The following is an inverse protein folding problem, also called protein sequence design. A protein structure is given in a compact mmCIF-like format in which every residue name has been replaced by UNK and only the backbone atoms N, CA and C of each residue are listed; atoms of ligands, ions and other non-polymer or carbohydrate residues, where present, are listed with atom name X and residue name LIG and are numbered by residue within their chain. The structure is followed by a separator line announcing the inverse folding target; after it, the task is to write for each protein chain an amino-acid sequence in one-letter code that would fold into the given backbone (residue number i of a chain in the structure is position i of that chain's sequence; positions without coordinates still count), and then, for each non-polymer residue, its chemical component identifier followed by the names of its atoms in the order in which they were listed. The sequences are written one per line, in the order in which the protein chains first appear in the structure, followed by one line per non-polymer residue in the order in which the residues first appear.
data_IF_479364617363
#
_entry.id   IF_479364617363
#
_cell.length_a   1.000
_cell.length_b   1.000
_cell.length_c   1.000
_cell.angle_alpha   90.00
_cell.angle_beta   90.00
_cell.angle_gamma   90.00
#
_symmetry.space_group_name_H-M   'P 1'
#
loop_
_entity.id
_entity.type
_entity.pdbx_description
1 polymer ?
#
# COMPACT_ATOMS: atom_id res chain seq x y z
N UNK A 1 -23.00 -2.28 27.04
CA UNK A 1 -21.89 -1.81 27.07
C UNK A 1 -21.08 -1.17 27.55
N UNK A 2 -19.87 -1.85 27.74
CA UNK A 2 -18.82 -0.92 28.81
C UNK A 2 -18.58 0.44 28.66
N UNK A 3 -18.96 1.45 29.68
CA UNK A 3 -18.32 2.80 29.27
C UNK A 3 -16.58 2.82 28.81
N UNK A 4 -16.77 2.98 27.44
CA UNK A 4 -15.15 3.14 27.02
C UNK A 4 -15.17 3.00 25.72
N UNK A 5 -16.26 2.09 25.42
CA UNK A 5 -16.15 1.57 23.57
C UNK A 5 -16.37 2.37 22.51
N UNK A 6 -15.96 2.91 21.29
CA UNK A 6 -15.96 3.49 20.32
C UNK A 6 -17.53 3.51 20.16
N UNK A 7 -18.33 3.92 19.26
CA UNK A 7 -19.14 3.74 18.36
C UNK A 7 -19.14 2.30 17.49
N UNK A 8 -20.25 2.17 17.10
CA UNK A 8 -19.93 0.57 16.45
C UNK A 8 -20.09 0.87 14.85
N UNK A 9 -18.71 0.69 14.25
CA UNK A 9 -18.50 0.65 12.64
C UNK A 9 -19.41 0.15 11.84
N UNK A 10 -20.10 0.30 11.07
CA UNK A 10 -21.63 -0.38 10.43
C UNK A 10 -20.54 -1.05 9.14
N UNK A 11 -19.70 -0.30 8.69
CA UNK A 11 -19.08 -1.08 7.66
C UNK A 11 -17.94 -2.23 7.96
N UNK A 12 -17.79 -1.85 9.02
CA UNK A 12 -16.87 -2.76 9.56
C UNK A 12 -17.41 -4.32 9.88
N UNK A 13 -18.80 -4.22 10.46
CA UNK A 13 -19.42 -4.90 10.47
C UNK A 13 -19.70 -5.73 9.49
N UNK A 14 -20.52 -5.30 8.46
CA UNK A 14 -20.86 -5.39 7.15
C UNK A 14 -19.45 -6.68 6.75
N UNK A 15 -18.16 -6.26 6.29
CA UNK A 15 -17.29 -6.65 6.41
C UNK A 15 -17.12 -8.15 7.31
N UNK A 16 -17.24 -8.08 8.19
CA UNK A 16 -17.18 -9.14 9.47
C UNK A 16 -18.29 -10.60 9.11
N UNK A 17 -19.41 -9.37 9.13
CA UNK A 17 -20.19 -10.85 8.23
C UNK A 17 -20.08 -11.55 7.11
N UNK A 18 -19.21 -10.90 6.26
CA UNK A 18 -19.08 -11.74 4.95
C UNK A 18 -18.11 -12.79 5.22
N UNK A 19 -16.99 -12.06 6.07
CA UNK A 19 -16.25 -12.90 6.39
C UNK A 19 -16.58 -14.58 7.36
N UNK A 20 -17.44 -13.83 8.17
CA UNK A 20 -18.37 -15.05 9.02
C UNK A 20 -18.63 -16.12 8.53
N UNK A 21 -19.58 -15.77 7.61
CA UNK A 21 -20.11 -16.41 6.17
C UNK A 21 -19.22 -17.36 5.85
N UNK A 22 -17.87 -16.78 4.77
CA UNK A 22 -17.28 -17.57 3.90
C UNK A 22 -16.68 -18.58 5.34
N UNK A 23 -16.20 -17.88 6.37
CA UNK A 23 -15.40 -19.50 7.29
C UNK A 23 -15.84 -19.11 8.75
N UNK A 24 -16.92 -19.35 9.49
CA UNK A 24 -16.67 -19.05 11.22
C UNK A 24 -15.65 -19.52 11.74
N UNK A 25 -14.64 -18.95 12.30
CA UNK A 25 -13.72 -19.54 13.17
C UNK A 25 -13.89 -18.89 14.57
N UNK A 26 -15.01 -19.09 15.29
CA UNK A 26 -15.35 -18.91 16.20
C UNK A 26 -15.22 -18.01 17.11
N UNK A 27 -14.07 -16.86 16.87
CA UNK A 27 -13.24 -15.93 17.75
C UNK A 27 -14.54 -15.49 18.53
N UNK A 28 -14.29 -15.38 19.56
CA UNK A 28 -15.07 -14.83 20.97
C UNK A 28 -14.48 -13.75 21.79
N UNK A 29 -15.90 -13.59 22.11
CA UNK A 29 -15.64 -11.43 22.36
C UNK A 29 -15.56 -11.78 24.09
N UNK A 30 -14.75 -10.97 24.61
CA UNK A 30 -14.41 -10.86 25.69
C UNK A 30 -15.56 -9.93 26.28
N UNK A 31 -15.72 -10.41 27.61
CA UNK A 31 -16.91 -9.93 28.12
C UNK A 31 -16.35 -9.48 29.97
N UNK A 32 -16.74 -8.66 30.85
CA UNK A 32 -16.72 -8.93 32.23
C UNK A 32 -17.55 -9.75 33.08
N UNK A 33 -17.20 -9.28 34.40
CA UNK A 33 -18.16 -10.83 34.75
C UNK A 33 -19.94 -9.98 35.13
N UNK A 34 -19.87 -8.94 34.41
CA UNK A 34 -21.33 -8.60 34.30
C UNK A 34 -21.99 -8.67 32.94
N UNK A 35 -21.40 -9.75 31.83
CA UNK A 35 -21.55 -10.19 30.60
C UNK A 35 -21.61 -8.66 29.62
N UNK A 36 -20.74 -7.75 29.89
CA UNK A 36 -20.92 -6.09 29.38
C UNK A 36 -19.14 -6.42 28.53
N UNK A 37 -19.23 -6.35 27.45
CA UNK A 37 -18.48 -6.57 26.12
C UNK A 37 -17.10 -5.33 26.44
N UNK A 38 -15.70 -6.23 26.74
CA UNK A 38 -14.56 -5.31 26.52
C UNK A 38 -13.92 -5.14 25.34
N UNK A 39 -14.06 -6.38 24.53
CA UNK A 39 -13.69 -6.41 23.27
C UNK A 39 -14.54 -7.39 22.27
N UNK A 40 -14.36 -7.12 21.37
CA UNK A 40 -15.37 -7.82 20.31
C UNK A 40 -16.63 -7.01 19.70
N UNK A 41 -17.15 -6.03 19.99
CA UNK A 41 -18.38 -5.22 20.04
C UNK A 41 -18.51 -5.60 18.71
N UNK A 42 -17.81 -5.10 17.52
CA UNK A 42 -17.84 -5.55 16.15
C UNK A 42 -18.27 -6.83 15.84
N UNK A 43 -17.71 -7.48 16.19
CA UNK A 43 -18.00 -9.24 16.15
C UNK A 43 -19.47 -9.87 16.82
N UNK A 44 -19.60 -9.14 18.06
CA UNK A 44 -21.23 -9.55 18.63
C UNK A 44 -21.68 -8.45 17.89
N UNK A 45 -21.79 -7.35 17.47
CA UNK A 45 -22.87 -7.00 15.98
C UNK A 45 -23.13 -7.26 15.16
N UNK A 46 -21.86 -8.32 14.33
CA UNK A 46 -21.97 -9.31 13.15
C UNK A 46 -22.59 -10.60 13.33
N UNK A 47 -22.71 -11.06 14.35
CA UNK A 47 -22.86 -12.30 15.17
C UNK A 47 -24.73 -12.37 14.63
N UNK A 48 -24.43 -11.09 15.55
CA UNK A 48 -26.44 -10.55 16.48
C UNK A 48 -26.90 -10.76 15.08
N UNK A 49 -26.44 -9.66 13.68
CA UNK A 49 -27.17 -9.72 12.69
C UNK A 49 -27.05 -10.75 11.56
N UNK A 50 -26.26 -11.93 12.21
CA UNK A 50 -26.59 -13.53 11.32
C UNK A 50 -27.23 -14.57 12.20
N UNK A 51 -27.69 -13.87 13.04
CA UNK A 51 -28.67 -14.97 14.20
C UNK A 51 -27.96 -15.81 14.55
N UNK A 52 -26.46 -16.14 14.99
CA UNK A 52 -25.32 -16.83 14.95
C UNK A 52 -25.10 -16.87 17.22
N UNK A 53 -24.90 -17.93 17.04
CA UNK A 53 -24.08 -18.17 18.53
C UNK A 53 -23.10 -17.16 18.62
N UNK A 54 -23.12 -16.55 19.73
CA UNK A 54 -21.73 -15.60 20.31
C UNK A 54 -20.90 -16.17 21.07
N UNK A 55 -19.79 -17.11 20.94
CA UNK A 55 -19.38 -17.76 22.18
C UNK A 55 -18.67 -16.31 22.64
N UNK A 56 -18.02 -16.21 23.61
CA UNK A 56 -17.67 -15.79 24.84
C UNK A 56 -16.45 -15.67 26.09
N UNK A 57 -15.70 -14.95 26.07
CA UNK A 57 -14.72 -15.49 27.46
C UNK A 57 -15.08 -14.37 28.42
N UNK A 58 -15.17 -15.10 29.99
CA UNK A 58 -15.34 -13.93 30.99
C UNK A 58 -13.85 -13.74 30.94
N UNK A 59 -13.55 -12.52 31.14
CA UNK A 59 -12.55 -11.57 31.92
C UNK A 59 -12.45 -11.18 33.28
N UNK A 60 -11.71 -11.43 34.17
CA UNK A 60 -11.46 -10.86 35.77
C UNK A 60 -11.03 -9.24 35.30
N UNK A 61 -11.86 -7.79 34.93
CA UNK A 61 -11.59 -6.76 34.23
C UNK A 61 -12.39 -6.23 34.98
N UNK A 62 -12.31 -5.25 35.61
CA UNK A 62 -13.92 -4.57 36.21
C UNK A 62 -13.24 -2.72 35.50
N UNK A 63 -11.77 -2.42 35.14
CA UNK A 63 -11.01 -1.32 34.64
C UNK A 63 -11.45 -0.77 33.43
N UNK A 64 -12.32 0.18 33.22
CA UNK A 64 -12.90 0.64 31.98
C UNK A 64 -11.56 0.60 30.81
N UNK A 65 -10.09 1.54 31.71
CA UNK A 65 -8.95 1.46 30.69
C UNK A 65 -8.65 -0.50 30.32
N UNK A 66 -9.03 -1.48 30.49
CA UNK A 66 -8.87 -2.39 29.85
C UNK A 66 -8.93 -2.78 28.61
N UNK A 67 -10.29 -2.20 28.33
CA UNK A 67 -10.63 -1.63 26.63
C UNK A 67 -9.41 -1.22 26.22
N UNK A 68 -9.02 -0.20 26.95
CA UNK A 68 -7.81 0.33 25.78
C UNK A 68 -6.89 0.09 25.52
N UNK A 69 -6.38 -0.92 26.71
CA UNK A 69 -5.38 -1.66 26.70
C UNK A 69 -4.79 -2.61 25.79
N UNK A 70 -5.97 -3.33 25.63
CA UNK A 70 -6.75 -4.27 24.85
C UNK A 70 -6.51 -4.15 23.49
N UNK A 71 -7.13 -2.91 22.91
CA UNK A 71 -6.78 -2.23 21.63
C UNK A 71 -5.06 -1.93 21.49
N UNK A 72 -5.01 -0.87 22.68
CA UNK A 72 -3.31 -0.74 22.45
C UNK A 72 -2.14 -1.72 21.88
N UNK A 73 -2.44 -3.03 22.60
CA UNK A 73 -1.49 -4.17 22.18
C UNK A 73 -1.74 -4.49 21.29
N UNK A 74 -3.19 -4.18 20.30
CA UNK A 74 -3.11 -5.20 18.84
C UNK A 74 -2.39 -3.96 17.54
N UNK A 75 -0.83 -5.00 17.09
CA UNK A 75 -0.84 -4.09 16.22
C UNK A 75 -1.60 -4.61 14.86
N UNK A 76 -1.89 -4.23 14.32
CA UNK A 76 -2.51 -4.29 12.67
C UNK A 76 -1.32 -5.33 11.58
N UNK A 77 -1.97 -5.99 10.88
CA UNK A 77 -1.18 -6.83 10.07
C UNK A 77 -0.60 -5.74 9.21
N UNK A 78 0.60 -5.68 8.50
CA UNK A 78 1.73 -4.88 7.92
C UNK A 78 1.62 -5.51 6.35
N UNK A 79 1.54 -4.72 5.29
CA UNK A 79 1.20 -5.88 4.10
C UNK A 79 2.40 -7.10 4.12
N UNK A 80 3.52 -6.73 4.59
CA UNK A 80 4.81 -7.63 4.69
C UNK A 80 4.55 -8.73 5.18
N UNK A 81 3.73 -8.80 6.65
CA UNK A 81 3.13 -10.04 6.93
C UNK A 81 2.24 -10.73 6.59
N UNK A 82 1.08 -10.24 5.39
CA UNK A 82 0.46 -11.12 4.57
C UNK A 82 1.19 -11.66 3.39
N UNK A 83 1.97 -10.85 2.80
CA UNK A 83 3.24 -11.93 2.14
C UNK A 83 3.94 -12.17 2.62
N UNK A 84 4.25 -12.65 3.62
CA UNK A 84 5.05 -13.92 4.16
C UNK A 84 3.80 -14.72 4.49
N UNK A 85 3.17 -14.56 4.81
CA UNK A 85 1.26 -15.31 5.19
C UNK A 85 1.86 -16.09 4.21
N UNK A 86 1.53 -15.45 2.83
CA UNK A 86 1.23 -16.52 1.61
C UNK A 86 2.29 -16.89 0.72
N UNK A 87 3.31 -16.33 0.98
CA UNK A 87 4.46 -16.87 0.14
C UNK A 87 4.82 -18.32 1.14
N UNK A 88 4.21 -18.46 2.86
CA UNK A 88 4.46 -19.55 3.30
C UNK A 88 3.57 -20.69 2.84
N UNK A 89 2.41 -20.11 1.93
CA UNK A 89 1.42 -20.99 1.78
C UNK A 89 1.80 -21.23 0.09
N UNK A 90 3.16 -21.43 -0.11
CA UNK A 90 3.50 -21.39 -1.72
C UNK A 90 2.71 -20.78 -2.52
N UNK A 91 2.11 -19.71 -2.68
CA UNK A 91 1.53 -18.66 -3.63
C UNK A 91 2.75 -18.22 -4.42
N UNK A 92 2.70 -18.41 -6.16
CA UNK A 92 3.71 -18.40 -6.66
C UNK A 92 3.70 -16.70 -7.21
N UNK A 93 2.83 -16.03 -7.08
CA UNK A 93 2.70 -14.70 -6.81
C UNK A 93 3.52 -13.61 -5.94
N UNK A 94 2.96 -13.96 -5.00
CA UNK A 94 3.46 -13.46 -3.93
C UNK A 94 4.87 -13.77 -3.33
N UNK A 95 5.66 -14.89 -3.97
CA UNK A 95 7.31 -15.53 -4.08
C UNK A 95 7.66 -14.06 -4.78
N UNK A 96 7.20 -14.06 -6.25
CA UNK A 96 7.57 -13.17 -6.95
C UNK A 96 7.74 -11.65 -6.80
N UNK A 97 6.63 -11.05 -6.06
CA UNK A 97 6.60 -9.40 -5.09
C UNK A 97 8.15 -9.27 -4.53
N UNK A 98 7.91 -10.46 -3.53
CA UNK A 98 9.54 -10.96 -2.38
C UNK A 98 10.89 -10.82 -3.19
N UNK A 99 10.65 -11.71 -4.60
CA UNK A 99 12.15 -11.43 -5.02
C UNK A 99 12.54 -10.38 -5.96
N UNK A 100 11.18 -9.76 -6.37
CA UNK A 100 11.61 -7.93 -6.65
C UNK A 100 11.40 -6.95 -5.70
N UNK A 101 10.89 -7.13 -4.75
CA UNK A 101 11.29 -6.30 -3.93
C UNK A 101 12.46 -6.08 -3.47
N UNK A 102 13.13 -7.44 -3.19
CA UNK A 102 14.75 -7.64 -2.65
C UNK A 102 15.42 -6.61 -3.52
N UNK A 103 15.30 -7.37 -5.18
CA UNK A 103 15.79 -6.87 -6.33
C UNK A 103 16.18 -5.42 -6.22
N UNK A 104 14.92 -4.77 -6.05
CA UNK A 104 14.88 -3.64 -6.19
C UNK A 104 14.97 -2.81 -5.07
N UNK A 105 14.41 -2.95 -4.23
CA UNK A 105 14.88 -1.94 -2.76
C UNK A 105 12.93 -1.56 -3.21
N UNK A 106 12.30 -1.88 -3.25
CA UNK A 106 11.22 -1.36 -3.58
C UNK A 106 10.29 -2.26 -2.19
N UNK A 107 9.29 -1.08 -1.76
CA UNK A 107 8.24 -1.87 -0.32
C UNK A 107 7.34 -2.44 -1.33
N UNK A 108 6.17 -3.39 -0.19
CA UNK A 108 5.48 -4.24 -1.33
C UNK A 108 4.47 -3.84 -1.94
N UNK A 109 3.91 -2.44 -1.28
CA UNK A 109 2.71 -1.67 -1.81
C UNK A 109 3.09 -1.29 -3.05
N UNK A 110 4.42 -0.23 -3.51
CA UNK A 110 4.70 -0.31 -4.66
C UNK A 110 5.02 -1.14 -5.72
N UNK A 111 5.93 -2.12 -5.15
CA UNK A 111 6.09 -3.43 -5.88
C UNK A 111 4.51 -4.07 -6.61
N UNK A 112 3.52 -4.28 -5.48
CA UNK A 112 2.42 -4.45 -6.05
C UNK A 112 1.65 -3.71 -7.09
N UNK A 113 1.70 -1.95 -6.95
CA UNK A 113 1.53 -1.40 -7.97
C UNK A 113 2.49 -1.37 -9.26
N UNK A 114 3.33 -1.62 -9.11
CA UNK A 114 4.06 -2.41 -10.51
C UNK A 114 3.99 -2.92 -11.20
N UNK A 115 3.75 -4.14 -10.42
CA UNK A 115 3.27 -5.34 -11.29
C UNK A 115 1.79 -5.65 -11.60
N UNK A 116 1.06 -5.05 -11.13
CA UNK A 116 -0.63 -4.42 -11.93
C UNK A 116 -0.14 -3.71 -12.87
N UNK A 117 0.75 -3.20 -13.07
CA UNK A 117 0.70 -1.43 -14.15
C UNK A 117 -0.45 -1.13 -13.12
N UNK A 118 -0.55 -0.80 -12.52
CA UNK A 118 -2.21 0.06 -12.07
C UNK A 118 -1.74 1.39 -10.36
N UNK A 119 -1.77 2.18 -11.15
CA UNK A 119 -2.25 3.51 -10.07
C UNK A 119 -3.46 3.67 -8.95
N UNK A 120 -4.23 2.98 -9.31
CA UNK A 120 -5.55 3.77 -8.69
C UNK A 120 -6.03 2.12 -8.18
N UNK A 121 -7.38 2.86 -7.63
CA UNK A 121 -7.95 1.53 -6.59
C UNK A 121 -7.36 0.68 -5.63
N UNK A 122 -6.46 1.71 -4.88
CA UNK A 122 -5.61 1.22 -3.95
C UNK A 122 -6.58 0.08 -2.81
N UNK A 123 -7.54 0.33 -2.38
CA UNK A 123 -8.31 -0.18 -1.23
C UNK A 123 -8.36 -1.63 -1.94
N UNK A 124 -9.57 -1.93 -2.95
CA UNK A 124 -9.41 -3.36 -3.38
C UNK A 124 -8.13 -3.85 -3.95
N UNK A 125 -7.16 -3.43 -4.24
CA UNK A 125 -5.83 -4.13 -4.84
C UNK A 125 -5.50 -4.78 -3.26
N UNK A 126 -5.38 -3.56 -2.07
CA UNK A 126 -5.12 -4.13 -0.61
C UNK A 126 -5.46 -5.36 -0.33
N UNK A 127 -6.96 -5.46 -0.51
CA UNK A 127 -7.74 -6.02 0.17
C UNK A 127 -7.27 -7.35 -0.51
N UNK A 128 -7.65 -7.69 -1.79
CA UNK A 128 -7.32 -8.45 -2.88
C UNK A 128 -5.95 -9.26 -2.55
N UNK A 129 -4.83 -8.17 -2.68
CA UNK A 129 -3.48 -8.81 -1.37
C UNK A 129 -3.66 -9.40 -0.22
N UNK A 130 -4.22 -8.77 0.86
CA UNK A 130 -4.84 -9.36 2.56
C UNK A 130 -5.40 -10.62 2.03
N UNK A 131 -6.09 -10.71 1.18
CA UNK A 131 -7.36 -12.06 0.52
C UNK A 131 -6.34 -13.16 0.30
N UNK A 132 -5.46 -12.84 -0.17
CA UNK A 132 -4.57 -14.11 -1.16
C UNK A 132 -5.38 -14.08 -2.23
N UNK A 133 -6.07 -13.34 -3.12
CA UNK A 133 -6.65 -12.90 -4.68
C UNK A 133 -5.73 -12.49 -5.52
N UNK A 134 -4.82 -11.91 -4.87
CA UNK A 134 -4.01 -10.97 -5.58
C UNK A 134 -2.94 -11.58 -6.77
N UNK A 135 -3.14 -11.80 -8.30
CA UNK A 135 -2.61 -12.20 -9.49
C UNK A 135 -2.00 -11.43 -10.02
N UNK A 136 -0.71 -11.60 -10.73
CA UNK A 136 0.05 -10.55 -11.15
C UNK A 136 -0.28 -11.02 -12.97
N UNK A 137 -0.73 -9.99 -13.63
CA UNK A 137 -1.57 -9.77 -15.21
C UNK A 137 -0.14 -9.94 -16.11
N UNK A 138 -0.53 -10.44 -17.09
CA UNK A 138 0.46 -10.55 -18.14
C UNK A 138 1.20 -9.46 -18.63
N UNK A 139 2.47 -9.60 -18.81
CA UNK A 139 3.60 -8.86 -18.98
C UNK A 139 3.85 -7.63 -17.23
N UNK A 140 3.50 -8.30 -16.49
CA UNK A 140 3.64 -7.84 -15.25
C UNK A 140 5.02 -7.53 -14.66
N UNK A 141 5.39 -8.81 -14.81
CA UNK A 141 6.86 -8.86 -14.67
C UNK A 141 8.25 -7.90 -15.25
N UNK A 142 7.21 -8.41 -16.96
CA UNK A 142 8.43 -7.20 -17.82
C UNK A 142 8.42 -5.62 -17.12
N UNK A 143 7.59 -5.40 -17.23
CA UNK A 143 6.79 -4.48 -16.85
C UNK A 143 7.37 -3.84 -15.33
N UNK A 144 7.25 -4.67 -14.52
CA UNK A 144 8.53 -4.14 -12.93
C UNK A 144 9.76 -4.70 -13.38
N UNK A 145 10.19 -5.22 -14.27
CA UNK A 145 11.86 -5.37 -13.97
C UNK A 145 12.29 -3.83 -15.19
N UNK A 146 11.69 -3.40 -16.10
CA UNK A 146 11.64 -2.33 -16.75
C UNK A 146 12.22 -1.24 -15.85
N UNK A 147 10.60 -0.55 -15.01
CA UNK A 147 10.65 -0.20 -14.35
C UNK A 147 11.64 -0.31 -13.21
N UNK A 148 11.51 -1.14 -12.61
CA UNK A 148 12.43 -1.17 -11.50
C UNK A 148 13.95 -0.98 -11.67
N UNK A 149 14.49 -1.67 -13.30
CA UNK A 149 16.18 -1.43 -13.67
C UNK A 149 16.20 0.14 -13.65
N UNK A 150 15.18 0.67 -14.25
CA UNK A 150 15.39 2.41 -14.28
C UNK A 150 15.39 3.49 -13.08
N UNK A 151 14.77 2.85 -11.95
CA UNK A 151 14.76 3.74 -10.79
C UNK A 151 15.85 3.17 -10.05
N UNK A 152 16.45 1.94 -10.41
CA UNK A 152 17.81 2.18 -9.79
C UNK A 152 19.12 2.67 -10.68
N UNK A 153 18.89 3.14 -11.72
CA UNK A 153 19.60 3.66 -12.40
C UNK A 153 20.18 5.24 -12.31
N UNK A 154 18.60 5.56 -11.74
CA UNK A 154 17.95 7.17 -11.13
C UNK A 154 18.47 7.22 -9.55
N UNK A 155 18.83 6.22 -8.96
CA UNK A 155 18.46 6.00 -6.87
C UNK A 155 19.36 6.72 -6.70
N UNK A 156 21.21 7.17 -7.37
CA UNK A 156 22.28 7.51 -6.99
C UNK A 156 21.66 9.17 -6.58
N UNK A 157 20.83 9.97 -7.83
CA UNK A 157 20.44 10.79 -8.23
C UNK A 157 18.97 10.98 -7.27
N UNK A 158 18.51 10.66 -6.34
CA UNK A 158 17.38 10.51 -5.72
C UNK A 158 18.03 10.65 -4.27
N UNK A 159 19.01 9.75 -4.15
CA UNK A 159 19.41 9.76 -2.35
C UNK A 159 20.61 10.30 -2.40
N UNK A 160 21.12 10.71 -3.24
CA UNK A 160 23.02 10.95 -3.02
C UNK A 160 23.70 9.61 -3.10
N UNK A 161 24.99 9.38 -3.55
CA UNK A 161 25.88 8.02 -3.93
C UNK A 161 25.65 7.24 -2.51
N UNK A 162 25.99 7.80 -1.64
CA UNK A 162 26.39 6.89 -0.48
C UNK A 162 25.11 6.77 0.09
N UNK A 163 23.96 7.60 0.33
CA UNK A 163 22.99 7.38 1.07
C UNK A 163 21.93 6.29 -0.02
N UNK A 164 21.99 6.35 -1.16
CA UNK A 164 21.30 5.55 -1.62
C UNK A 164 21.96 3.84 -1.67
N UNK A 165 22.75 3.16 -1.40
CA UNK A 165 22.69 1.72 -1.26
C UNK A 165 22.11 1.03 0.17
N UNK A 166 21.83 1.73 0.80
CA UNK A 166 20.87 0.85 2.44
C UNK A 166 19.06 1.67 1.91
N UNK A 167 18.99 2.38 1.70
CA UNK A 167 17.28 3.19 1.30
C UNK A 167 16.82 2.80 0.56
N UNK A 168 14.98 2.29 0.91
CA UNK A 168 14.05 1.95 0.08
C UNK A 168 13.46 3.24 -0.77
N UNK A 169 13.09 2.66 -1.86
CA UNK A 169 11.90 4.03 -2.76
C UNK A 169 11.21 4.70 -1.45
N UNK A 170 11.00 5.74 -1.66
CA UNK A 170 9.61 6.06 -1.09
C UNK A 170 8.40 5.81 -2.29
N UNK A 171 7.80 6.11 -1.64
CA UNK A 171 6.11 5.29 -2.24
C UNK A 171 6.11 6.71 -3.59
N UNK A 172 5.77 8.00 -2.65
CA UNK A 172 5.60 9.07 -4.08
C UNK A 172 6.61 9.10 -5.26
N UNK A 173 7.94 8.89 -4.84
CA UNK A 173 8.83 8.73 -6.35
C UNK A 173 8.50 7.74 -7.32
N UNK A 174 8.14 6.38 -6.45
CA UNK A 174 7.71 5.26 -7.20
C UNK A 174 6.71 5.63 -8.43
N UNK A 175 5.54 6.09 -7.60
CA UNK A 175 4.28 6.59 -8.13
C UNK A 175 4.37 7.58 -9.43
N UNK A 176 5.21 8.54 -8.67
CA UNK A 176 5.65 9.73 -9.65
C UNK A 176 6.52 9.09 -11.13
N UNK A 177 7.42 8.25 -11.12
CA UNK A 177 8.18 8.02 -11.50
C UNK A 177 7.28 7.02 -12.41
N UNK A 178 6.04 6.12 -12.24
CA UNK A 178 5.30 5.33 -13.01
C UNK A 178 4.59 6.33 -14.00
N UNK A 179 4.28 7.21 -13.26
CA UNK A 179 3.01 8.42 -13.72
C UNK A 179 3.68 9.33 -15.30
N UNK A 180 5.22 9.51 -14.63
CA UNK A 180 6.07 10.12 -16.11
C UNK A 180 6.18 8.75 -17.28
N UNK A 181 6.40 8.07 -16.48
CA UNK A 181 6.35 6.62 -17.76
C UNK A 181 5.59 6.44 -18.36
N UNK A 182 4.18 6.43 -17.85
CA UNK A 182 3.06 6.38 -18.78
C UNK A 182 2.89 7.77 -19.85
N UNK A 183 3.64 9.00 -19.52
CA UNK A 183 3.50 9.82 -20.37
C UNK A 183 4.11 9.54 -21.95
N UNK A 184 2.86 9.91 -23.23
CA UNK A 184 3.51 9.27 -24.56
C UNK A 184 4.79 10.13 -25.29
N UNK A 185 5.47 11.14 -24.45
CA UNK A 185 6.52 12.17 -24.69
C UNK A 185 7.62 11.61 -23.29
N UNK A 186 7.31 10.89 -22.97
CA UNK A 186 8.79 10.58 -21.60
C UNK A 186 9.74 10.06 -22.25
N UNK A 187 11.04 10.30 -22.21
CA UNK A 187 11.89 9.45 -22.62
C UNK A 187 13.40 9.22 -21.45
N UNK A 188 13.47 7.96 -21.00
CA UNK A 188 14.13 7.51 -19.82
C UNK A 188 15.50 7.96 -19.95
N UNK A 189 16.11 7.87 -20.97
CA UNK A 189 17.49 8.07 -21.13
C UNK A 189 17.72 9.05 -20.80
N UNK A 190 16.91 10.60 -21.46
CA UNK A 190 16.75 11.54 -21.60
C UNK A 190 16.59 12.33 -19.97
N UNK A 191 15.76 11.60 -19.30
CA UNK A 191 15.55 12.17 -18.27
C UNK A 191 16.74 11.74 -17.03
N UNK A 192 17.27 10.59 -17.38
CA UNK A 192 18.72 9.89 -16.85
C UNK A 192 20.16 10.83 -16.82
N UNK A 193 19.45 11.97 -18.17
CA UNK A 193 20.46 12.75 -18.65
C UNK A 193 20.69 13.61 -17.65
N UNK A 194 19.55 14.29 -18.14
CA UNK A 194 18.85 15.69 -16.67
C UNK A 194 19.44 15.48 -15.74
N UNK A 195 19.15 14.74 -14.74
CA UNK A 195 19.07 14.18 -13.34
C UNK A 195 20.61 14.67 -12.97
N UNK A 196 21.57 13.94 -13.67
CA UNK A 196 23.06 14.33 -13.97
C UNK A 196 23.68 15.59 -13.36
N UNK A 197 22.84 16.84 -13.59
CA UNK A 197 23.08 17.99 -13.37
C UNK A 197 22.28 18.50 -12.07
N UNK A 198 21.27 18.00 -11.91
CA UNK A 198 19.87 18.48 -11.41
C UNK A 198 19.57 17.88 -10.43
N UNK A 199 20.24 16.91 -9.48
CA UNK A 199 20.02 15.89 -8.49
C UNK A 199 19.52 16.27 -7.33
N UNK A 200 20.21 17.03 -6.85
CA UNK A 200 19.57 18.04 -5.52
C UNK A 200 18.15 18.68 -5.77
N UNK A 201 17.79 18.66 -6.55
CA UNK A 201 16.08 18.63 -6.68
C UNK A 201 15.56 18.06 -6.01
N UNK A 202 15.72 16.49 -5.86
CA UNK A 202 14.73 16.07 -5.26
C UNK A 202 14.50 15.88 -3.52
N UNK A 203 15.76 16.14 -3.28
CA UNK A 203 15.56 16.54 -2.04
C UNK A 203 14.59 17.56 -1.21
N UNK A 204 13.83 18.24 -2.33
CA UNK A 204 12.93 18.84 -1.78
C UNK A 204 10.98 18.24 -1.72
N UNK A 205 11.24 16.93 -2.44
CA UNK A 205 9.89 16.29 -3.11
C UNK A 205 9.82 15.78 -1.12
N UNK A 206 8.20 15.95 -1.33
CA UNK A 206 7.37 15.07 0.23
C UNK A 206 6.41 14.31 -0.34
N UNK A 207 5.58 14.75 -1.30
CA UNK A 207 4.72 14.13 -1.75
C UNK A 207 4.60 13.70 -3.20
N UNK A 208 3.93 12.61 -3.70
CA UNK A 208 3.40 12.44 -5.40
C UNK A 208 3.44 13.72 -5.95
N UNK A 209 2.72 15.00 -5.74
CA UNK A 209 2.78 15.80 -6.81
C UNK A 209 3.60 16.68 -6.79
N UNK A 210 4.92 17.05 -5.47
CA UNK A 210 6.08 17.43 -5.47
C UNK A 210 6.91 16.93 -6.12
N UNK A 211 6.82 14.95 -6.52
CA UNK A 211 8.19 14.60 -7.15
C UNK A 211 7.27 14.42 -8.67
N UNK A 212 6.46 14.63 -8.90
CA UNK A 212 5.68 14.93 -10.64
C UNK A 212 6.32 16.19 -10.96
N UNK A 213 5.90 17.23 -10.10
CA UNK A 213 6.74 19.15 -10.46
C UNK A 213 8.31 18.68 -10.30
N UNK A 214 8.49 17.96 -9.65
CA UNK A 214 10.26 18.05 -9.44
C UNK A 214 10.76 17.01 -11.01
N UNK A 215 9.90 15.91 -11.63
CA UNK A 215 10.61 15.07 -12.71
C UNK A 215 10.29 15.94 -13.94
N UNK A 216 8.95 16.63 -14.24
CA UNK A 216 8.68 17.58 -15.09
C UNK A 216 9.88 18.56 -15.05
N UNK A 217 9.99 19.65 -13.96
CA UNK A 217 11.40 20.44 -14.05
C UNK A 217 12.30 20.01 -14.61
N UNK A 218 12.96 18.73 -14.60
CA UNK A 218 14.23 18.42 -14.51
C UNK A 218 14.19 18.00 -15.99
N UNK A 219 12.60 17.24 -16.31
CA UNK A 219 12.65 16.88 -17.92
C UNK A 219 13.30 17.98 -18.55
N UNK A 220 12.13 18.79 -18.65
CA UNK A 220 11.97 19.91 -19.50
C UNK A 220 13.72 20.91 -19.80
N UNK A 221 14.36 20.58 -18.64
CA UNK A 221 15.63 21.60 -18.70
C UNK A 221 16.11 21.67 -20.08
N UNK A 222 16.66 22.91 -20.39
CA UNK A 222 16.98 23.08 -21.55
C UNK A 222 16.47 22.26 -22.87
N UNK A 223 14.91 22.10 -22.74
CA UNK A 223 14.18 22.22 -24.03
C UNK A 223 13.86 23.30 -24.48
N UNK A 224 13.24 23.20 -25.66
CA UNK A 224 12.79 24.36 -26.70
C UNK A 224 10.82 24.15 -26.19
N UNK A 225 10.21 25.14 -25.63
CA UNK A 225 8.70 25.08 -25.23
C UNK A 225 8.06 24.04 -26.14
N UNK A 226 8.38 24.01 -27.71
CA UNK A 226 7.68 22.47 -28.31
C UNK A 226 8.18 21.28 -27.98
N UNK A 227 9.17 21.03 -27.04
CA UNK A 227 9.60 19.55 -27.26
C UNK A 227 9.58 19.79 -25.23
N UNK A 228 8.51 20.71 -24.43
CA UNK A 228 8.32 20.08 -23.16
C UNK A 228 7.34 19.17 -22.49
N UNK A 229 7.21 18.36 -21.89
CA UNK A 229 6.23 17.45 -21.28
C UNK A 229 5.68 18.28 -20.29
N UNK A 230 4.25 18.02 -20.48
CA UNK A 230 3.42 18.33 -19.17
C UNK A 230 2.68 17.99 -18.44
N UNK A 231 3.75 16.86 -17.25
CA UNK A 231 3.68 15.86 -16.20
C UNK A 231 2.30 16.14 -15.18
N UNK A 232 2.53 18.00 -14.82
CA UNK A 232 1.63 18.14 -13.93
C UNK A 232 0.32 18.05 -14.57
N UNK A 233 -0.30 18.56 -15.54
CA UNK A 233 -1.49 18.07 -16.57
C UNK A 233 -1.80 17.30 -16.27
N UNK A 234 -1.34 16.49 -16.73
CA UNK A 234 -0.78 14.71 -16.98
C UNK A 234 -1.40 13.96 -16.25
N UNK A 235 -1.35 14.63 -14.58
CA UNK A 235 -1.42 13.78 -13.15
C UNK A 235 -2.93 14.51 -12.40
N UNK A 236 -3.03 15.60 -13.05
CA UNK A 236 -4.24 16.10 -12.54
C UNK A 236 -5.03 15.95 -13.26
N UNK A 237 -5.06 15.60 -14.66
CA UNK A 237 -6.28 15.09 -15.63
C UNK A 237 -6.80 13.57 -15.58
N UNK A 238 -5.68 12.98 -14.76
CA UNK A 238 -5.87 11.61 -14.62
C UNK A 238 -5.29 10.63 -15.73
N UNK A 239 -5.15 11.25 -17.15
CA UNK A 239 -4.91 10.48 -17.98
C UNK A 239 -4.23 9.07 -18.41
N UNK A 240 -3.45 9.41 -17.08
CA UNK A 240 -1.88 7.88 -16.65
C UNK A 240 -2.90 6.94 -16.21
N UNK A 241 -4.50 7.24 -15.82
CA UNK A 241 -5.08 6.10 -15.34
C UNK A 241 -5.72 4.95 -16.67
N UNK A 242 -5.62 5.35 -17.48
CA UNK A 242 -6.46 4.71 -18.92
C UNK A 242 -5.24 4.35 -20.00
N UNK A 243 -4.08 4.75 -19.54
CA UNK A 243 -2.59 3.77 -20.07
C UNK A 243 -2.40 2.81 -19.44
#
# INVERSE_FOLDING_TARGET
KTRGNRPVDEAHVQQLKKLIAEKDLYDPIRVNKNLEVIDGQHTLEARKQLELKIPYIIMDSEDPLDVARLNTGRKNWSMENYLDQHCARNKMDYRIVRNKMQQYGINVAEMVVLLLKQTSLWSRISNDFKTGRFVIPAGGIEHTDRIGSQLMQLKKYFYGMESAKNKRFKRSMVVSYIVADKHPKFDHKRFKTACKSKSSWFLSGTSTADYIAIIERIYNAGLTQKNKINLVEFYKTKEYQDK
#
